data_IF_731118185040
#
_entry.id   IF_731118185040
#
_cell.length_a   1.000
_cell.length_b   1.000
_cell.length_c   1.000
_cell.angle_alpha   90.00
_cell.angle_beta   90.00
_cell.angle_gamma   90.00
#
_symmetry.space_group_name_H-M   'P 1'
#
loop_
_entity.id
_entity.type
_entity.pdbx_description
1 polymer ?
#
# COMPACT_ATOMS: atom_id res chain seq x y z
N UNK A 1 -22.07 12.12 14.51
CA UNK A 1 -21.59 12.05 13.07
C UNK A 1 -20.14 12.78 12.96
N UNK A 2 -19.64 13.82 13.14
CA UNK A 2 -18.69 14.54 12.77
C UNK A 2 -17.02 13.92 13.24
N UNK A 3 -17.51 13.60 14.95
CA UNK A 3 -16.33 12.86 15.06
C UNK A 3 -15.88 11.52 14.66
N UNK A 4 -17.33 10.51 14.68
CA UNK A 4 -16.78 9.58 14.34
C UNK A 4 -16.29 9.67 12.17
N UNK A 5 -16.73 10.49 11.37
CA UNK A 5 -15.84 10.80 10.11
C UNK A 5 -14.67 11.01 10.49
N UNK A 6 -14.04 11.84 11.60
CA UNK A 6 -13.01 12.16 11.74
C UNK A 6 -11.93 11.34 12.09
N UNK A 7 -12.54 10.14 12.61
CA UNK A 7 -11.82 9.06 13.07
C UNK A 7 -11.74 8.10 11.84
N UNK A 8 -12.82 8.23 11.20
CA UNK A 8 -12.55 6.99 10.03
C UNK A 8 -11.63 7.56 8.68
N UNK A 9 -11.43 8.97 8.67
CA UNK A 9 -10.74 9.77 7.72
C UNK A 9 -8.91 9.60 8.35
N UNK A 10 -9.05 9.87 9.23
CA UNK A 10 -7.57 9.30 10.46
C UNK A 10 -7.10 7.53 10.16
N UNK A 11 -8.12 7.12 9.59
CA UNK A 11 -7.75 5.29 9.88
C UNK A 11 -7.40 5.18 8.12
N UNK A 12 -8.41 5.55 7.69
CA UNK A 12 -8.29 5.53 6.15
C UNK A 12 -7.10 5.71 5.56
N UNK A 13 -6.31 7.18 6.03
CA UNK A 13 -4.98 7.43 5.23
C UNK A 13 -4.12 6.69 6.18
N UNK A 14 -4.34 6.38 7.08
CA UNK A 14 -3.11 5.84 7.81
C UNK A 14 -3.17 4.21 7.21
N UNK A 15 -4.26 3.69 6.46
CA UNK A 15 -4.24 2.69 5.67
C UNK A 15 -3.54 2.46 4.63
N UNK A 16 -3.95 3.90 3.96
CA UNK A 16 -3.53 3.81 2.30
C UNK A 16 -2.21 4.01 2.51
N UNK A 17 -1.48 5.03 3.55
CA UNK A 17 -0.34 4.90 3.95
C UNK A 17 0.51 3.53 4.14
N UNK A 18 0.07 2.97 4.74
CA UNK A 18 0.54 1.41 5.40
C UNK A 18 0.43 0.84 3.68
N UNK A 19 -0.37 0.59 3.12
CA UNK A 19 -0.10 0.03 2.10
C UNK A 19 0.63 0.38 0.52
N UNK A 20 0.38 1.62 0.73
CA UNK A 20 1.27 2.36 -0.34
C UNK A 20 3.44 2.08 0.42
N UNK A 21 3.28 1.81 1.16
CA UNK A 21 4.89 1.66 2.13
C UNK A 21 4.92 0.11 1.86
N UNK A 22 4.40 -0.64 1.23
CA UNK A 22 4.09 -2.60 1.39
C UNK A 22 4.95 -2.49 -0.01
N UNK A 23 4.37 -1.73 -1.22
CA UNK A 23 4.48 -2.07 -2.32
C UNK A 23 5.83 -2.11 -2.87
N UNK A 24 6.98 -1.27 -2.50
CA UNK A 24 8.42 -1.42 -2.58
C UNK A 24 9.51 -2.51 -2.14
N UNK A 25 8.54 -3.20 -0.92
CA UNK A 25 9.33 -4.23 -0.47
C UNK A 25 8.86 -5.91 -1.36
N UNK A 26 8.28 -5.52 -2.23
CA UNK A 26 7.75 -6.86 -2.74
C UNK A 26 8.63 -7.17 -4.70
N UNK A 27 9.08 -6.50 -4.68
CA UNK A 27 10.49 -6.35 -6.17
C UNK A 27 11.36 -4.85 -6.21
N UNK A 28 12.12 -4.89 -5.75
CA UNK A 28 13.05 -3.47 -6.16
C UNK A 28 13.19 -3.18 -7.34
N UNK A 29 13.49 -4.21 -8.37
CA UNK A 29 13.65 -3.43 -9.52
C UNK A 29 12.61 -2.67 -10.63
N UNK A 30 11.46 -3.47 -9.85
CA UNK A 30 9.80 -3.25 -10.93
C UNK A 30 9.29 -2.18 -10.03
N UNK A 31 9.05 -1.95 -8.47
CA UNK A 31 8.88 -0.93 -7.71
C UNK A 31 8.34 0.21 -7.80
N UNK A 32 8.94 1.06 -9.16
CA UNK A 32 8.06 2.28 -9.83
C UNK A 32 7.20 1.86 -10.81
N UNK A 33 7.34 1.01 -11.36
CA UNK A 33 5.77 0.72 -12.39
C UNK A 33 4.81 0.30 -11.43
N UNK A 34 5.13 -0.76 -10.43
CA UNK A 34 3.93 -1.30 -8.98
C UNK A 34 3.24 -0.28 -8.52
N UNK A 35 4.44 0.38 -8.20
CA UNK A 35 3.57 2.25 -7.40
C UNK A 35 2.85 3.07 -7.99
N UNK A 36 3.54 3.16 -9.23
CA UNK A 36 2.86 4.43 -10.19
C UNK A 36 1.59 3.34 -10.39
N UNK A 37 1.12 2.10 -10.95
CA UNK A 37 -0.01 2.14 -11.24
C UNK A 37 -1.11 1.73 -9.87
N UNK A 38 -0.32 1.60 -8.43
CA UNK A 38 -1.26 2.08 -7.34
C UNK A 38 -1.73 3.28 -7.15
N UNK A 39 -0.13 4.04 -7.14
CA UNK A 39 -1.33 5.46 -7.40
C UNK A 39 -2.47 6.16 -8.36
N UNK A 40 -2.23 6.11 -9.41
CA UNK A 40 -3.09 5.75 -10.45
C UNK A 40 -4.56 5.48 -10.17
N UNK A 41 -4.72 3.90 -9.55
CA UNK A 41 -5.93 3.63 -9.77
C UNK A 41 -6.43 4.31 -8.15
N UNK A 42 -5.77 4.60 -7.22
CA UNK A 42 -6.24 5.43 -5.74
C UNK A 42 -6.65 6.92 -6.45
N UNK A 43 -6.09 7.58 -7.44
CA UNK A 43 -6.95 8.70 -7.73
C UNK A 43 -7.97 8.23 -8.58
N UNK A 44 -7.88 7.45 -9.08
CA UNK A 44 -9.45 6.90 -9.90
C UNK A 44 -10.46 6.46 -8.83
N UNK A 45 -10.04 5.49 -7.52
CA UNK A 45 -11.17 5.30 -6.61
C UNK A 45 -11.92 6.85 -6.07
N UNK A 46 -10.38 7.76 -5.19
CA UNK A 46 -11.18 8.89 -5.14
C UNK A 46 -12.18 9.89 -5.88
N UNK A 47 -12.24 9.64 -7.28
CA UNK A 47 -13.30 10.02 -8.19
C UNK A 47 -14.22 9.52 -8.40
N UNK A 48 -14.32 7.83 -8.18
CA UNK A 48 -15.64 6.87 -7.95
C UNK A 48 -16.46 7.15 -6.53
N UNK A 49 -15.84 7.30 -5.59
CA UNK A 49 -16.47 7.50 -4.32
C UNK A 49 -16.85 9.07 -4.57
N UNK A 50 -16.61 9.87 -4.91
CA UNK A 50 -16.74 11.43 -4.73
C UNK A 50 -17.98 11.27 -5.68
N UNK A 51 -18.23 10.55 -7.15
CA UNK A 51 -19.29 10.57 -8.06
C UNK A 51 -20.29 9.99 -7.19
N UNK A 52 -20.07 8.88 -6.61
CA UNK A 52 -20.74 8.26 -5.83
C UNK A 52 -21.96 9.09 -5.19
N UNK A 53 -21.04 9.76 -4.06
CA UNK A 53 -21.04 10.80 -2.98
C UNK A 53 -22.34 11.54 -4.01
N UNK A 54 -22.11 12.14 -5.31
CA UNK A 54 -22.57 12.71 -5.62
C UNK A 54 -24.01 12.98 -6.24
N UNK A 55 -24.35 11.72 -6.66
CA UNK A 55 -25.18 10.66 -7.13
C UNK A 55 -26.54 10.87 -5.43
N UNK A 56 -25.89 10.53 -4.16
CA UNK A 56 -26.70 10.24 -3.59
C UNK A 56 -27.77 11.59 -3.16
N UNK A 57 -28.58 11.05 -2.19
CA UNK A 57 -29.59 12.31 -1.63
C UNK A 57 -29.09 12.78 -0.44
N UNK A 58 -29.10 14.60 -0.78
CA UNK A 58 -28.43 14.94 -0.03
C UNK A 58 -28.83 15.29 1.74
N UNK A 59 -28.43 15.44 2.41
CA UNK A 59 -28.68 15.46 3.83
C UNK A 59 -28.25 14.48 5.14
N UNK A 60 -29.03 14.33 5.62
CA UNK A 60 -28.37 13.26 6.44
C UNK A 60 -28.32 11.49 6.04
N UNK A 61 -29.53 11.50 4.79
CA UNK A 61 -29.78 9.96 5.08
C UNK A 61 -28.66 9.72 3.87
N UNK A 62 -27.90 10.73 2.69
CA UNK A 62 -26.58 10.30 2.08
C UNK A 62 -25.46 10.39 2.84
N UNK A 63 -25.35 10.53 3.55
CA UNK A 63 -24.49 10.31 4.66
C UNK A 63 -24.19 9.30 4.85
N UNK A 64 -25.33 8.53 5.48
CA UNK A 64 -25.46 7.29 7.02
C UNK A 64 -25.20 6.56 5.03
N UNK A 65 -25.82 6.26 3.90
CA UNK A 65 -25.70 5.49 2.87
C UNK A 65 -24.42 5.51 2.24
N UNK A 66 -23.68 6.82 2.14
CA UNK A 66 -22.20 6.81 1.72
C UNK A 66 -21.51 5.85 2.86
N UNK A 67 -21.31 6.62 4.35
CA UNK A 67 -20.83 5.46 5.05
C UNK A 67 -20.74 4.15 5.11
N UNK A 68 -22.27 3.78 5.00
CA UNK A 68 -22.54 2.40 4.78
C UNK A 68 -21.92 1.42 3.34
N UNK A 69 -21.98 2.32 2.52
CA UNK A 69 -21.26 1.79 0.94
C UNK A 69 -20.15 1.64 1.35
N UNK A 70 -18.50 2.85 2.15
CA UNK A 70 -17.90 2.55 1.75
C UNK A 70 -17.09 0.94 3.48
N UNK A 71 -18.39 1.02 4.00
CA UNK A 71 -18.00 -0.16 5.50
C UNK A 71 -18.09 -1.03 4.67
N UNK A 72 -19.32 -1.27 3.68
CA UNK A 72 -19.82 -2.32 3.14
C UNK A 72 -18.21 -2.77 1.98
N UNK A 73 -18.10 -1.71 1.46
CA UNK A 73 -16.86 -2.05 0.28
C UNK A 73 -15.05 -2.49 1.34
N UNK A 74 -15.48 -1.85 2.27
CA UNK A 74 -14.39 -2.39 3.30
C UNK A 74 -13.80 -3.80 3.49
N UNK A 75 -15.06 -4.04 3.89
CA UNK A 75 -15.75 -5.40 4.56
C UNK A 75 -15.44 -6.87 3.01
N UNK A 76 -16.10 -6.25 2.14
CA UNK A 76 -15.30 -6.90 0.86
C UNK A 76 -13.99 -6.70 0.33
N UNK A 77 -13.59 -6.28 0.55
CA UNK A 77 -11.92 -5.88 0.40
C UNK A 77 -11.15 -6.92 1.01
N UNK A 78 -11.21 -6.55 2.55
CA UNK A 78 -10.69 -7.44 3.63
C UNK A 78 -11.20 -8.81 3.37
N UNK A 79 -12.32 -9.05 3.04
CA UNK A 79 -12.31 -10.49 3.11
C UNK A 79 -11.62 -10.98 1.79
N UNK A 80 -12.02 -10.05 0.26
CA UNK A 80 -11.04 -10.42 -0.61
C UNK A 80 -9.07 -10.98 -0.23
N UNK A 81 -8.78 -9.92 0.17
CA UNK A 81 -7.60 -9.68 0.52
C UNK A 81 -7.60 -11.34 1.96
N UNK A 82 -8.23 -11.44 2.83
CA UNK A 82 -7.91 -12.26 3.95
C UNK A 82 -8.17 -13.93 2.66
N UNK A 83 -8.80 -13.82 1.92
CA UNK A 83 -8.95 -15.50 1.36
C UNK A 83 -8.10 -15.79 -0.27
N UNK A 84 -7.81 -13.96 -0.66
CA UNK A 84 -7.08 -14.39 -1.91
C UNK A 84 -5.47 -13.88 -1.62
N UNK A 85 -5.42 -13.19 -0.34
CA UNK A 85 -3.95 -13.33 -0.06
C UNK A 85 -3.37 -14.43 0.58
N UNK A 86 -3.42 -15.48 -0.07
CA UNK A 86 -2.59 -16.50 0.51
C UNK A 86 -1.26 -16.43 0.96
N UNK A 87 -1.08 -16.16 2.27
CA UNK A 87 0.26 -15.99 2.41
C UNK A 87 1.54 -16.31 2.11
N UNK A 88 2.24 -15.76 1.32
CA UNK A 88 3.61 -16.88 0.88
C UNK A 88 4.01 -16.85 2.01
N UNK A 89 4.57 -18.28 1.83
CA UNK A 89 5.09 -18.95 2.75
C UNK A 89 6.64 -18.51 2.44
N UNK A 90 6.74 -17.96 3.99
CA UNK A 90 8.71 -16.95 3.95
C UNK A 90 8.32 -15.40 4.31
N UNK A 91 7.21 -15.07 4.63
CA UNK A 91 6.79 -13.74 4.56
C UNK A 91 8.19 -12.65 5.37
N UNK A 92 8.74 -13.16 6.32
CA UNK A 92 9.96 -12.48 7.11
C UNK A 92 11.39 -13.09 7.32
N UNK A 93 11.99 -14.29 6.16
CA UNK A 93 13.24 -15.20 6.61
C UNK A 93 13.93 -14.85 4.83
N UNK A 94 13.81 -14.06 4.16
CA UNK A 94 14.59 -14.24 2.75
C UNK A 94 14.56 -12.34 2.02
N UNK A 95 15.08 -11.86 2.70
CA UNK A 95 15.62 -10.67 2.00
C UNK A 95 17.12 -9.56 2.33
N UNK A 96 17.91 -10.82 3.76
CA UNK A 96 19.63 -10.72 3.69
C UNK A 96 19.47 -11.37 2.36
N UNK A 97 19.44 -11.02 1.04
CA UNK A 97 20.43 -11.41 -0.26
C UNK A 97 20.90 -10.51 -1.42
N UNK A 98 20.26 -9.37 -0.98
CA UNK A 98 20.67 -8.53 -2.29
C UNK A 98 21.38 -7.34 -1.86
N UNK A 99 21.99 -7.50 -0.43
CA UNK A 99 22.60 -6.47 0.17
C UNK A 99 24.12 -7.22 0.83
N UNK A 100 24.41 -8.11 0.80
CA UNK A 100 25.73 -9.04 0.55
C UNK A 100 26.52 -9.43 -0.24
N UNK A 101 26.40 -9.10 -1.36
CA UNK A 101 26.80 -9.20 -2.53
C UNK A 101 27.32 -7.94 -3.61
N UNK A 102 27.21 -6.71 -2.98
CA UNK A 102 27.80 -5.83 -3.51
C UNK A 102 28.64 -4.74 -2.67
N UNK A 103 28.59 -5.81 -1.42
CA UNK A 103 29.86 -4.73 -0.25
C UNK A 103 30.74 -5.94 -0.31
N UNK A 104 31.00 -7.17 -0.98
CA UNK A 104 32.16 -8.03 -0.93
C UNK A 104 33.33 -7.80 -2.47
N UNK A 105 32.49 -7.01 -3.18
CA UNK A 105 32.74 -7.65 -5.19
C UNK A 105 34.07 -6.16 -4.90
N UNK A 106 33.75 -4.93 -4.11
CA UNK A 106 34.73 -4.00 -3.89
C UNK A 106 36.09 -4.49 -3.24
N UNK A 107 36.22 -4.52 -2.10
CA UNK A 107 37.47 -4.79 -1.30
C UNK A 107 38.61 -5.60 -2.00
N UNK A 108 38.38 -7.06 -2.95
CA UNK A 108 38.83 -8.10 -3.28
C UNK A 108 39.81 -7.60 -4.34
N UNK A 109 40.27 -5.63 -5.05
CA UNK A 109 40.56 -5.35 -5.77
C UNK A 109 41.35 -4.42 -5.29
N UNK A 110 42.07 -4.46 -3.74
CA UNK A 110 43.16 -3.44 -3.86
C UNK A 110 44.28 -4.94 -3.96
N UNK A 111 45.19 -3.88 -4.84
CA UNK A 111 46.43 -5.36 -5.19
C UNK A 111 46.93 -4.48 -3.59
N UNK A 112 47.58 -5.32 -3.17
CA UNK A 112 48.59 -5.50 -2.11
C UNK A 112 49.51 -4.95 -2.87
N UNK A 113 50.32 -3.88 -2.91
CA UNK A 113 51.53 -3.64 -2.93
C UNK A 113 52.18 -2.57 -1.47
N UNK A 114 52.60 -3.53 -0.59
CA UNK A 114 53.86 -3.88 0.02
C UNK A 114 55.23 -2.19 -0.39
N UNK A 115 55.70 -2.65 0.58
CA UNK A 115 56.69 -0.99 1.17
C UNK A 115 57.39 -0.71 0.00
N UNK A 116 57.62 0.79 0.21
CA UNK A 116 59.26 1.32 0.98
C UNK A 116 58.97 2.61 1.05
#
# INVERSE_FOLDING_TARGET
SVLLTMLCSFFVQAAEGSTFAIVPLIKRRVTGQIAGNVGAYGNVGAVVYLTTFSLLPEGAVGNRIFFEVLGVMSIIVAFLCAFFLKEPEGSFAEHHKDEEDEDEVNLESVPMFAED
#
